data_IF_894252940152
#
_entry.id   IF_894252940152
#
_cell.length_a   1.000
_cell.length_b   1.000
_cell.length_c   1.000
_cell.angle_alpha   90.00
_cell.angle_beta   90.00
_cell.angle_gamma   90.00
#
_symmetry.space_group_name_H-M   'P 1'
#
loop_
_entity.id
_entity.type
_entity.pdbx_description
1 polymer ?
#
# COMPACT_ATOMS: atom_id res chain seq x y z
N UNK A 1 -14.39 63.41 48.84
CA UNK A 1 -13.65 63.74 47.42
C UNK A 1 -12.72 62.10 47.45
N UNK A 2 -13.33 61.49 46.82
CA UNK A 2 -13.04 59.96 46.86
C UNK A 2 -11.87 59.50 45.71
N UNK A 3 -10.71 59.45 46.02
CA UNK A 3 -9.70 58.94 45.02
C UNK A 3 -9.57 57.03 45.82
N UNK A 4 -9.91 56.38 44.96
CA UNK A 4 -9.78 55.17 45.45
C UNK A 4 -8.04 54.80 44.62
N UNK A 5 -6.97 54.15 45.01
CA UNK A 5 -5.63 53.71 44.83
C UNK A 5 -5.93 52.21 45.08
N UNK A 6 -6.28 51.33 44.01
CA UNK A 6 -5.70 50.59 43.56
C UNK A 6 -4.88 50.13 43.16
N UNK A 7 -3.35 49.46 43.93
CA UNK A 7 -1.76 49.51 43.92
C UNK A 7 -1.73 48.10 44.22
N UNK A 8 -1.07 47.58 42.55
CA UNK A 8 -0.79 46.31 42.22
C UNK A 8 0.08 45.36 42.87
N UNK A 9 -0.28 44.01 43.65
CA UNK A 9 0.25 43.04 44.05
C UNK A 9 0.00 41.95 42.87
N UNK A 10 0.17 41.96 41.78
CA UNK A 10 -0.15 41.29 40.85
C UNK A 10 0.52 40.56 40.32
N UNK A 11 2.21 40.71 39.96
CA UNK A 11 2.93 40.36 39.63
C UNK A 11 4.23 39.47 39.63
N UNK A 12 4.79 39.94 40.69
CA UNK A 12 5.59 39.11 41.37
C UNK A 12 5.68 37.41 41.51
N UNK A 13 4.41 37.71 42.53
CA UNK A 13 4.00 36.44 43.31
C UNK A 13 4.22 34.88 42.45
N UNK A 14 3.24 35.73 41.06
CA UNK A 14 2.87 34.53 39.73
C UNK A 14 4.35 34.19 39.31
N UNK A 15 5.38 35.18 39.29
CA UNK A 15 6.14 34.76 38.29
C UNK A 15 7.17 33.47 38.96
N UNK A 16 7.06 33.66 40.16
CA UNK A 16 8.24 32.70 41.09
C UNK A 16 7.44 31.24 41.19
N UNK A 17 6.35 31.03 41.28
CA UNK A 17 5.39 29.54 41.39
C UNK A 17 5.72 29.38 39.62
N UNK A 18 5.43 30.00 38.87
CA UNK A 18 5.90 29.78 37.63
C UNK A 18 7.34 28.99 37.45
N UNK A 19 8.28 29.54 38.32
CA UNK A 19 9.67 29.24 37.46
C UNK A 19 9.80 27.69 38.60
N UNK A 20 9.29 27.69 39.55
CA UNK A 20 9.25 26.34 40.56
C UNK A 20 8.24 25.45 39.83
N UNK A 21 7.48 25.74 39.67
CA UNK A 21 6.45 24.39 38.77
C UNK A 21 7.17 23.98 37.22
N UNK A 22 7.85 25.11 36.61
CA UNK A 22 8.71 24.68 35.49
C UNK A 22 10.25 24.04 35.49
N UNK A 23 10.56 23.93 37.10
CA UNK A 23 11.82 23.30 37.47
C UNK A 23 11.60 21.68 37.66
N UNK A 24 10.11 22.02 38.34
CA UNK A 24 9.85 20.34 38.64
C UNK A 24 9.38 19.40 37.67
N UNK A 25 9.21 20.05 36.81
CA UNK A 25 8.42 19.16 35.38
C UNK A 25 9.86 19.14 34.89
N UNK A 26 10.86 19.95 34.47
CA UNK A 26 11.52 19.33 34.22
C UNK A 26 12.98 18.61 34.69
N UNK A 27 12.70 18.18 36.00
CA UNK A 27 13.52 17.43 36.70
C UNK A 27 12.89 15.89 36.46
N UNK A 28 11.12 15.94 37.36
CA UNK A 28 10.45 14.52 37.05
C UNK A 28 10.32 14.71 35.25
N UNK A 29 10.06 15.27 33.83
CA UNK A 29 10.10 14.94 32.93
C UNK A 29 11.93 14.33 32.43
N UNK A 30 11.98 13.61 32.77
CA UNK A 30 13.26 12.90 32.15
C UNK A 30 12.91 11.98 30.94
N UNK A 31 12.72 12.15 29.93
CA UNK A 31 12.66 11.11 28.82
C UNK A 31 13.77 10.07 29.40
N UNK A 32 13.92 8.95 29.47
CA UNK A 32 13.84 7.92 29.47
C UNK A 32 14.85 7.63 28.13
N UNK A 33 15.53 7.85 27.94
CA UNK A 33 16.90 7.67 27.28
C UNK A 33 17.33 6.22 27.76
N UNK A 34 16.13 5.75 26.51
CA UNK A 34 16.13 4.59 26.50
C UNK A 34 17.81 4.10 25.59
N UNK A 35 18.24 3.90 26.29
CA UNK A 35 20.34 3.19 26.66
C UNK A 35 19.70 2.45 25.04
N UNK A 36 19.87 2.98 24.08
CA UNK A 36 20.26 1.99 22.98
C UNK A 36 21.65 0.80 23.06
N UNK A 37 20.64 0.08 23.82
CA UNK A 37 21.45 -0.98 24.04
C UNK A 37 21.86 -1.87 22.49
N UNK A 38 23.29 -2.20 22.73
CA UNK A 38 23.72 -2.89 21.73
C UNK A 38 23.16 -3.49 21.59
N UNK A 39 22.48 -4.47 20.36
CA UNK A 39 21.47 -5.11 20.18
C UNK A 39 22.18 -6.47 20.30
N UNK A 40 22.49 -6.83 21.47
CA UNK A 40 22.77 -8.17 21.87
C UNK A 40 22.02 -9.74 21.16
N UNK A 41 20.98 -9.37 20.94
CA UNK A 41 20.58 -10.84 20.45
C UNK A 41 21.15 -11.59 19.33
N UNK A 42 22.14 -12.70 19.54
CA UNK A 42 22.79 -13.58 18.96
C UNK A 42 21.96 -13.85 17.56
N UNK A 43 22.50 -13.63 16.17
CA UNK A 43 22.39 -14.32 14.93
C UNK A 43 21.36 -15.74 15.18
N UNK A 44 20.27 -15.59 14.60
CA UNK A 44 19.84 -16.92 15.32
C UNK A 44 18.74 -16.95 16.21
N UNK A 45 18.49 -15.93 16.83
CA UNK A 45 17.32 -15.65 18.23
C UNK A 45 16.23 -15.68 17.03
N UNK A 46 15.10 -16.48 17.85
CA UNK A 46 13.65 -16.70 17.29
C UNK A 46 12.76 -15.65 17.94
N UNK A 47 12.21 -14.82 17.42
CA UNK A 47 10.67 -14.00 17.43
C UNK A 47 10.27 -14.45 18.59
N UNK A 48 10.52 -13.44 19.50
CA UNK A 48 9.69 -13.80 21.21
C UNK A 48 8.15 -13.60 20.79
N UNK A 49 7.34 -13.98 21.80
CA UNK A 49 5.55 -13.90 21.81
C UNK A 49 5.44 -12.39 21.86
N UNK A 50 6.16 -11.65 22.33
CA UNK A 50 5.69 -9.88 22.40
C UNK A 50 6.37 -9.26 21.05
N UNK A 51 7.48 -9.79 20.34
CA UNK A 51 8.35 -9.29 19.17
C UNK A 51 6.92 -9.63 18.03
N UNK A 52 6.73 -11.01 17.98
CA UNK A 52 5.64 -11.84 17.29
C UNK A 52 3.79 -10.87 17.54
N UNK A 53 3.65 -10.16 18.75
CA UNK A 53 2.54 -9.73 18.64
C UNK A 53 2.48 -8.34 18.37
N UNK A 54 3.79 -7.57 18.38
CA UNK A 54 4.01 -6.67 17.95
C UNK A 54 4.07 -6.40 15.85
N UNK A 55 4.59 -7.62 15.25
CA UNK A 55 4.54 -7.86 13.81
C UNK A 55 3.10 -8.63 13.90
N UNK A 56 2.19 -8.39 14.83
CA UNK A 56 0.65 -9.10 14.54
C UNK A 56 0.28 -7.76 13.16
N UNK A 57 0.40 -8.04 11.77
CA UNK A 57 -0.58 -6.74 11.12
C UNK A 57 -1.93 -7.21 11.40
N UNK A 58 -2.76 -6.03 11.58
CA UNK A 58 -4.01 -5.89 11.66
C UNK A 58 -4.43 -7.16 10.37
N UNK A 59 -5.28 -7.77 10.58
CA UNK A 59 -6.13 -8.29 9.68
C UNK A 59 -6.83 -7.41 8.53
N UNK A 60 -6.16 -7.60 7.30
CA UNK A 60 -6.26 -7.27 5.84
C UNK A 60 -8.13 -7.25 6.21
N UNK A 61 -9.01 -6.23 5.90
CA UNK A 61 -10.39 -6.66 5.93
C UNK A 61 -10.62 -6.84 4.38
N UNK A 62 -11.66 -8.04 4.01
CA UNK A 62 -11.74 -8.24 2.68
C UNK A 62 -12.58 -6.77 2.21
N UNK A 63 -12.37 -6.14 1.34
CA UNK A 63 -12.92 -4.64 0.80
C UNK A 63 -14.08 -5.35 0.06
N UNK A 64 -14.98 -4.49 -0.58
CA UNK A 64 -16.14 -4.55 -0.49
C UNK A 64 -16.86 -4.62 -2.31
N UNK A 65 -15.81 -4.95 -3.05
CA UNK A 65 -15.79 -4.82 -4.23
C UNK A 65 -16.54 -6.05 -5.22
N UNK A 66 -17.48 -6.88 -5.55
CA UNK A 66 -17.77 -7.66 -6.08
C UNK A 66 -16.92 -7.89 -7.61
N UNK A 67 -16.51 -9.11 -7.82
CA UNK A 67 -15.84 -9.26 -9.09
C UNK A 67 -16.95 -8.58 -10.53
N UNK A 68 -16.22 -7.43 -11.06
CA UNK A 68 -17.16 -7.34 -12.05
C UNK A 68 -16.19 -7.65 -13.38
N UNK A 69 -16.76 -8.43 -14.56
CA UNK A 69 -15.93 -8.86 -16.07
C UNK A 69 -16.78 -7.62 -16.56
N UNK A 70 -15.91 -7.48 -17.43
CA UNK A 70 -16.46 -6.43 -18.67
C UNK A 70 -16.57 -7.61 -19.66
N UNK A 71 -17.87 -6.93 -20.33
CA UNK A 71 -18.74 -8.02 -21.21
C UNK A 71 -18.06 -7.59 -22.36
N UNK A 72 -17.06 -6.32 -23.00
CA UNK A 72 -16.51 -6.17 -23.95
C UNK A 72 -15.39 -7.30 -24.13
N UNK A 73 -15.08 -7.79 -22.82
CA UNK A 73 -13.43 -8.76 -22.59
C UNK A 73 -13.76 -10.18 -23.61
N UNK A 74 -12.67 -10.60 -24.54
CA UNK A 74 -12.97 -11.57 -25.27
C UNK A 74 -12.04 -12.48 -24.39
N UNK A 75 -12.61 -13.65 -23.62
CA UNK A 75 -12.23 -14.44 -22.46
C UNK A 75 -10.83 -15.24 -23.66
N UNK A 76 -11.35 -15.56 -24.91
CA UNK A 76 -10.40 -16.57 -25.55
C UNK A 76 -9.48 -15.73 -25.87
N UNK A 77 -9.04 -14.33 -25.96
CA UNK A 77 -7.74 -13.61 -26.16
C UNK A 77 -7.31 -13.41 -24.93
N UNK A 78 -5.93 -14.44 -24.47
CA UNK A 78 -4.59 -13.88 -23.77
C UNK A 78 -4.38 -12.56 -23.43
N UNK A 79 -4.30 -11.61 -24.30
CA UNK A 79 -4.16 -9.92 -24.45
C UNK A 79 -5.24 -9.19 -23.88
N UNK A 80 -6.34 -9.38 -24.50
CA UNK A 80 -7.40 -9.00 -23.80
C UNK A 80 -7.91 -9.13 -22.07
N UNK A 81 -7.51 -10.69 -22.09
CA UNK A 81 -8.00 -10.87 -20.53
C UNK A 81 -6.40 -10.21 -19.74
N UNK A 82 -5.28 -10.19 -20.32
CA UNK A 82 -4.15 -9.73 -19.13
C UNK A 82 -4.72 -8.74 -18.71
N UNK A 83 -4.66 -7.56 -20.31
CA UNK A 83 -5.14 -5.96 -19.93
C UNK A 83 -6.22 -5.52 -18.86
N UNK A 84 -7.28 -6.44 -19.32
CA UNK A 84 -8.40 -6.30 -18.08
C UNK A 84 -8.09 -6.15 -16.70
N UNK A 85 -7.23 -7.39 -16.86
CA UNK A 85 -6.76 -8.12 -15.76
C UNK A 85 -5.67 -6.82 -14.64
N UNK A 86 -5.22 -6.10 -14.96
CA UNK A 86 -4.38 -5.91 -14.65
C UNK A 86 -4.80 -4.11 -14.64
N UNK A 87 -6.10 -3.58 -15.56
CA UNK A 87 -6.63 -2.70 -15.37
C UNK A 87 -7.71 -2.96 -13.98
N UNK A 88 -8.14 -3.83 -13.60
CA UNK A 88 -8.94 -3.77 -12.54
C UNK A 88 -8.24 -3.99 -11.39
N UNK A 89 -6.59 -4.83 -11.20
CA UNK A 89 -6.13 -5.39 -10.28
C UNK A 89 -5.24 -3.71 -9.75
N UNK A 90 -5.00 -2.57 -10.42
CA UNK A 90 -4.63 -1.63 -10.33
C UNK A 90 -5.29 -0.18 -10.18
N UNK A 91 -6.72 -0.64 -10.49
CA UNK A 91 -7.33 0.36 -10.02
C UNK A 91 -8.19 0.44 -8.77
N UNK A 92 -8.03 1.81 -7.92
CA UNK A 92 -8.44 2.29 -6.60
C UNK A 92 -9.33 2.63 -6.25
N UNK A 93 -9.98 3.10 -5.69
CA UNK A 93 -10.64 3.83 -4.90
C UNK A 93 -10.55 4.34 -2.89
N UNK A 94 -10.63 4.99 -2.92
CA UNK A 94 -10.23 5.79 -1.17
C UNK A 94 -11.10 4.78 -0.68
N UNK A 95 -12.31 4.19 -0.47
CA UNK A 95 -12.63 3.06 0.27
C UNK A 95 -11.80 1.96 0.52
N UNK A 96 -10.80 1.65 -0.96
CA UNK A 96 -10.14 0.51 -0.92
C UNK A 96 -8.52 0.19 0.43
N UNK A 97 -8.66 1.53 0.95
CA UNK A 97 -8.08 1.95 2.23
C UNK A 97 -7.73 0.28 3.32
N UNK A 98 -6.57 0.10 3.36
CA UNK A 98 -5.88 -1.03 4.30
C UNK A 98 -6.90 -2.50 3.71
N UNK A 99 -7.68 -2.48 2.73
CA UNK A 99 -8.49 -3.86 2.34
C UNK A 99 -8.05 -4.62 0.96
N UNK A 100 -8.59 -5.79 0.70
CA UNK A 100 -8.14 -6.45 -0.43
C UNK A 100 -9.43 -5.88 -1.33
N UNK A 101 -9.15 -5.89 -2.53
CA UNK A 101 -10.36 -5.49 -3.77
C UNK A 101 -10.38 -6.87 -4.17
N UNK A 102 -11.39 -7.00 -5.10
CA UNK A 102 -11.64 -8.41 -5.68
C UNK A 102 -11.86 -8.06 -7.22
N UNK A 103 -12.16 -6.99 -7.63
CA UNK A 103 -12.41 -6.62 -9.56
C UNK A 103 -11.53 -7.44 -10.09
N UNK A 104 -10.05 -7.66 -9.87
CA UNK A 104 -9.55 -8.70 -11.03
C UNK A 104 -10.04 -9.82 -10.22
N UNK A 105 -10.72 -10.90 -9.21
CA UNK A 105 -11.21 -11.78 -9.55
C UNK A 105 -11.83 -12.49 -10.37
N UNK A 106 -12.51 -11.87 -11.65
CA UNK A 106 -12.86 -12.21 -12.42
C UNK A 106 -12.31 -12.87 -13.45
N UNK A 107 -11.08 -12.33 -14.11
CA UNK A 107 -9.95 -12.37 -14.78
C UNK A 107 -8.96 -13.60 -14.39
N UNK A 108 -9.38 -14.15 -12.90
CA UNK A 108 -8.13 -14.38 -12.22
C UNK A 108 -8.51 -16.41 -12.29
N UNK A 109 -7.56 -17.50 -12.37
CA UNK A 109 -8.16 -18.42 -12.33
C UNK A 109 -8.49 -19.13 -10.40
N UNK A 110 -9.67 -19.90 -10.92
CA UNK A 110 -10.24 -20.61 -9.46
C UNK A 110 -8.44 -20.74 -8.24
N UNK A 111 -8.62 -20.54 -7.46
CA UNK A 111 -7.75 -21.37 -6.63
C UNK A 111 -6.42 -20.27 -6.57
N UNK A 112 -6.03 -19.14 -7.51
CA UNK A 112 -5.05 -18.42 -7.68
C UNK A 112 -5.10 -17.28 -6.56
N UNK A 113 -4.22 -16.82 -6.05
CA UNK A 113 -4.08 -15.46 -4.63
C UNK A 113 -4.86 -14.52 -5.03
N UNK A 114 -5.10 -14.00 -6.45
CA UNK A 114 -6.21 -12.65 -6.70
C UNK A 114 -7.13 -13.51 -6.78
N UNK A 115 -8.01 -14.45 -7.06
CA UNK A 115 -8.92 -15.19 -6.85
C UNK A 115 -9.51 -15.13 -5.54
N UNK A 116 -8.71 -15.79 -4.92
CA UNK A 116 -9.13 -16.27 -3.43
C UNK A 116 -8.94 -14.95 -2.28
N UNK A 117 -8.32 -14.05 -2.37
CA UNK A 117 -7.80 -13.04 -0.86
C UNK A 117 -7.78 -11.63 -1.67
N UNK A 118 -7.81 -11.42 -3.34
CA UNK A 118 -8.28 -10.16 -3.86
C UNK A 118 -6.38 -9.84 -3.99
N UNK A 119 -6.78 -8.44 -4.45
CA UNK A 119 -5.54 -7.67 -4.64
C UNK A 119 -5.55 -6.65 -3.58
N UNK A 120 -4.63 -6.66 -2.83
CA UNK A 120 -4.22 -5.87 -1.51
C UNK A 120 -3.78 -4.27 -2.13
N UNK A 121 -4.48 -3.23 -1.49
CA UNK A 121 -4.09 -1.96 -1.39
C UNK A 121 -3.14 -1.62 -0.76
N UNK A 122 -2.07 -1.43 -0.89
CA UNK A 122 -0.97 -0.86 0.15
C UNK A 122 -1.39 0.38 0.13
N UNK A 123 -0.78 1.22 -1.41
CA UNK A 123 -1.53 2.77 -1.15
C UNK A 123 -2.32 3.28 -2.03
N UNK A 124 -3.47 3.36 -0.83
CA UNK A 124 -5.17 3.79 -1.67
C UNK A 124 -5.11 5.39 -2.22
N UNK A 125 -6.03 5.74 -2.67
CA UNK A 125 -5.99 6.90 -3.46
C UNK A 125 -6.51 7.46 -1.35
N UNK A 126 -6.74 9.32 -1.74
CA UNK A 126 -7.40 9.77 -0.94
C UNK A 126 -8.81 9.35 -0.83
N UNK A 127 -9.67 10.00 0.12
CA UNK A 127 -11.33 9.86 -0.05
C UNK A 127 -11.35 10.75 -0.53
N UNK A 128 -12.60 10.57 -1.46
CA UNK A 128 -13.20 11.19 -2.88
C UNK A 128 -12.36 11.10 -4.05
N UNK A 129 -11.12 10.36 -4.24
CA UNK A 129 -10.04 10.28 -5.28
C UNK A 129 -10.65 9.08 -5.71
N UNK A 130 -9.98 8.78 -7.25
CA UNK A 130 -10.14 7.22 -7.68
C UNK A 130 -8.81 7.54 -8.40
N UNK A 131 -8.04 5.96 -8.81
CA UNK A 131 -6.75 5.68 -9.13
C UNK A 131 -7.67 5.19 -10.35
N UNK A 132 -6.92 5.30 -11.39
CA UNK A 132 -7.26 4.50 -12.75
C UNK A 132 -6.35 4.05 -13.54
N UNK A 133 -5.83 3.01 -14.20
CA UNK A 133 -5.06 1.77 -14.55
C UNK A 133 -5.29 2.15 -16.06
N UNK A 134 -4.19 2.22 -16.61
CA UNK A 134 -4.09 1.84 -18.18
C UNK A 134 -2.45 1.61 -18.51
N UNK A 135 -3.07 -0.15 -19.22
CA UNK A 135 -2.01 -0.87 -19.80
C UNK A 135 -1.12 -0.05 -21.12
N UNK A 136 0.29 0.47 -20.52
CA UNK A 136 1.12 1.19 -21.66
C UNK A 136 2.05 0.27 -22.28
N UNK A 137 2.33 -0.96 -21.53
CA UNK A 137 3.22 -1.90 -22.33
C UNK A 137 2.42 -3.39 -22.08
N UNK A 138 2.82 -4.29 -23.15
CA UNK A 138 2.28 -5.55 -22.59
C UNK A 138 3.43 -6.36 -24.08
N UNK A 139 4.04 -7.14 -23.39
CA UNK A 139 5.02 -8.39 -23.92
C UNK A 139 4.81 -9.38 -23.78
N UNK A 140 5.01 -10.34 -24.46
CA UNK A 140 5.00 -11.79 -24.66
C UNK A 140 6.70 -12.16 -24.34
N UNK A 141 6.62 -12.67 -22.73
CA UNK A 141 8.15 -13.12 -22.76
C UNK A 141 8.34 -14.54 -22.69
N UNK A 142 7.19 -15.34 -22.91
CA UNK A 142 7.18 -16.77 -22.52
C UNK A 142 6.13 -17.25 -22.90
N UNK A 143 5.99 -18.65 -23.56
CA UNK A 143 4.99 -19.17 -24.08
C UNK A 143 5.11 -20.87 -23.66
N UNK A 144 4.09 -21.85 -23.46
CA UNK A 144 4.75 -22.87 -23.66
C UNK A 144 4.82 -24.02 -25.06
N UNK A 145 5.16 -24.91 -25.62
CA UNK A 145 5.16 -25.30 -26.67
C UNK A 145 3.15 -25.79 -26.82
N UNK A 146 2.62 -26.03 -25.94
CA UNK A 146 1.57 -26.73 -26.16
C UNK A 146 0.47 -25.31 -26.02
N UNK A 147 0.95 -23.88 -26.18
CA UNK A 147 0.46 -22.73 -26.04
C UNK A 147 -0.99 -22.79 -25.09
N UNK A 148 -0.77 -23.42 -23.98
CA UNK A 148 -1.94 -23.43 -23.01
C UNK A 148 -1.22 -22.25 -21.74
N UNK A 149 -0.27 -21.73 -21.63
CA UNK A 149 0.40 -20.89 -20.68
C UNK A 149 1.02 -19.49 -21.52
N UNK A 150 1.17 -18.85 -20.91
CA UNK A 150 1.72 -17.43 -21.41
C UNK A 150 2.07 -16.63 -20.23
N UNK A 151 3.57 -16.14 -20.23
CA UNK A 151 4.25 -15.23 -19.56
C UNK A 151 4.48 -14.06 -19.88
N UNK A 152 3.99 -12.97 -19.80
CA UNK A 152 3.71 -11.38 -19.75
C UNK A 152 4.89 -10.69 -18.91
N UNK A 153 5.49 -9.90 -19.33
CA UNK A 153 6.12 -8.64 -18.82
C UNK A 153 4.94 -7.44 -19.09
N UNK A 154 4.87 -6.61 -18.64
CA UNK A 154 3.50 -5.50 -18.14
C UNK A 154 3.90 -3.84 -17.56
N UNK A 155 3.67 -2.99 -18.25
CA UNK A 155 3.55 -1.86 -17.81
C UNK A 155 2.15 -0.99 -17.72
N UNK A 156 1.99 -0.63 -16.36
CA UNK A 156 0.61 0.04 -16.04
C UNK A 156 1.26 1.27 -15.47
N UNK A 157 0.54 2.60 -16.45
CA UNK A 157 0.32 3.73 -16.01
C UNK A 157 -0.71 3.88 -15.23
N UNK A 158 -0.55 4.61 -13.48
CA UNK A 158 -1.81 5.02 -12.94
C UNK A 158 -1.91 6.74 -13.16
N UNK A 159 -3.31 6.72 -12.74
CA UNK A 159 -3.44 8.26 -12.78
C UNK A 159 -4.24 8.49 -11.69
N UNK A 160 -4.00 9.26 -10.46
CA UNK A 160 -4.70 9.17 -9.00
C UNK A 160 -5.76 10.70 -8.97
N UNK A 161 -7.02 10.85 -8.85
CA UNK A 161 -7.37 12.29 -8.83
C UNK A 161 -8.31 12.39 -8.62
N UNK A 162 -9.41 13.23 -8.19
CA UNK A 162 -10.79 14.01 -8.12
C UNK A 162 -11.43 12.67 -9.29
N UNK A 163 -12.35 12.15 -9.52
CA UNK A 163 -13.41 11.88 -10.66
C UNK A 163 -13.47 13.09 -11.72
N UNK A 164 -13.13 13.04 -12.77
CA UNK A 164 -12.96 13.78 -13.83
C UNK A 164 -12.55 15.19 -13.78
N UNK A 165 -11.13 15.09 -12.84
CA UNK A 165 -10.14 15.82 -12.65
C UNK A 165 -9.50 16.12 -13.93
N UNK A 166 -8.92 17.31 -14.42
CA UNK A 166 -7.86 17.65 -15.31
C UNK A 166 -6.64 17.18 -15.46
N UNK A 167 -6.33 16.81 -16.38
CA UNK A 167 -4.74 15.67 -16.71
C UNK A 167 -4.00 16.45 -15.89
N UNK A 168 -3.98 17.59 -15.21
CA UNK A 168 -2.34 18.61 -14.79
C UNK A 168 -2.95 18.39 -13.50
N UNK A 169 -3.78 18.14 -13.24
CA UNK A 169 -4.33 17.69 -11.36
C UNK A 169 -4.38 16.66 -11.25
N UNK A 170 -3.60 15.17 -11.71
CA UNK A 170 -3.54 14.19 -11.81
C UNK A 170 -2.13 13.56 -11.08
N UNK A 171 -1.91 13.05 -9.70
CA UNK A 171 -0.89 12.11 -9.49
C UNK A 171 -0.44 10.86 -10.58
N UNK A 172 0.63 10.79 -11.27
CA UNK A 172 1.25 10.19 -12.18
C UNK A 172 1.59 9.01 -11.42
N UNK A 173 1.79 7.22 -12.10
CA UNK A 173 2.66 6.55 -11.19
C UNK A 173 2.96 5.77 -12.39
N UNK A 174 3.64 4.62 -12.42
CA UNK A 174 4.22 3.87 -13.07
C UNK A 174 4.05 2.14 -12.13
N UNK A 175 4.06 1.52 -12.90
CA UNK A 175 4.02 -0.41 -12.02
C UNK A 175 4.52 -1.07 -13.11
N UNK A 176 5.22 -2.11 -13.45
CA UNK A 176 5.83 -2.83 -13.94
C UNK A 176 5.51 -4.14 -13.57
N UNK A 177 5.43 -5.15 -13.96
CA UNK A 177 5.58 -6.71 -13.36
C UNK A 177 5.61 -7.55 -14.41
N UNK A 178 5.48 -9.03 -13.73
CA UNK A 178 5.33 -10.10 -14.96
C UNK A 178 4.00 -11.11 -14.69
N UNK A 179 3.13 -11.45 -15.49
CA UNK A 179 1.83 -11.65 -15.40
C UNK A 179 2.30 -13.12 -16.19
N UNK A 180 1.07 -14.49 -15.27
CA UNK A 180 1.24 -15.59 -16.26
C UNK A 180 -0.44 -16.07 -16.19
N UNK A 181 -0.58 -16.46 -17.61
CA UNK A 181 -1.91 -16.87 -17.79
C UNK A 181 -1.63 -17.74 -18.36
N UNK A 182 -3.34 -18.85 -17.86
CA UNK A 182 -3.14 -20.16 -18.31
C UNK A 182 -4.78 -20.50 -19.07
N UNK A 183 -4.64 -21.26 -19.77
CA UNK A 183 -5.97 -21.53 -21.08
C UNK A 183 -6.64 -22.54 -20.01
N UNK A 184 -7.97 -22.80 -19.97
CA UNK A 184 -8.61 -23.57 -19.31
C UNK A 184 -9.36 -24.29 -20.01
N UNK A 185 -9.74 -25.87 -19.91
CA UNK A 185 -10.13 -26.41 -21.05
C UNK A 185 -11.68 -26.15 -21.76
N UNK A 186 -12.24 -24.87 -21.39
CA UNK A 186 -13.33 -24.21 -22.25
C UNK A 186 -12.56 -23.05 -22.95
N UNK A 187 -11.53 -23.33 -23.33
CA UNK A 187 -10.81 -22.24 -23.74
C UNK A 187 -10.39 -21.15 -23.30
N UNK A 188 -11.08 -20.44 -22.40
CA UNK A 188 -11.04 -19.18 -21.84
C UNK A 188 -9.19 -19.24 -21.29
N UNK A 189 -8.94 -17.75 -21.15
CA UNK A 189 -7.35 -17.59 -20.66
C UNK A 189 -7.78 -16.79 -18.98
N UNK A 190 -7.15 -17.42 -18.50
CA UNK A 190 -7.19 -16.81 -16.86
C UNK A 190 -5.62 -16.55 -16.17
N UNK A 191 -5.63 -15.70 -15.17
CA UNK A 191 -4.75 -15.11 -14.67
C UNK A 191 -3.99 -16.38 -13.57
N UNK A 192 -2.79 -16.47 -13.64
CA UNK A 192 -3.01 -17.41 -12.09
C UNK A 192 -2.05 -16.63 -11.26
N UNK A 193 -1.24 -16.10 -11.62
CA UNK A 193 -0.49 -15.54 -10.47
C UNK A 193 0.33 -14.18 -11.58
N UNK A 194 0.29 -13.01 -10.62
CA UNK A 194 1.11 -11.86 -11.19
C UNK A 194 1.99 -11.24 -10.26
N UNK A 195 3.36 -10.85 -10.32
CA UNK A 195 4.03 -10.65 -9.68
C UNK A 195 5.13 -8.99 -10.11
N UNK A 196 4.69 -8.29 -8.48
CA UNK A 196 5.34 -7.08 -9.38
C UNK A 196 6.99 -7.03 -9.38
N UNK A 197 7.39 -5.99 -10.03
CA UNK A 197 9.20 -5.27 -10.08
C UNK A 197 9.41 -4.69 -9.20
N UNK A 198 10.45 -5.41 -8.23
CA UNK A 198 10.42 -4.11 -7.12
C UNK A 198 11.95 -3.34 -8.30
N UNK A 199 11.59 -1.91 -8.18
CA UNK A 199 13.14 -1.24 -8.64
C UNK A 199 14.47 -2.03 -7.94
N UNK A 200 15.56 -2.22 -8.85
CA UNK A 200 16.53 -2.94 -7.84
C UNK A 200 16.79 -1.82 -6.17
N UNK A 201 17.42 -2.91 -5.32
CA UNK A 201 17.71 -2.38 -4.42
C UNK A 201 19.06 -1.25 -4.49
N UNK A 202 18.73 -0.19 -3.78
CA UNK A 202 20.20 0.73 -4.10
C UNK A 202 21.01 -0.22 -3.42
N UNK A 203 22.22 0.24 -3.87
CA UNK A 203 23.26 -0.80 -3.48
C UNK A 203 23.75 0.00 -2.24
N UNK A 204 23.38 -0.91 -1.14
CA UNK A 204 24.13 -0.50 0.17
C UNK A 204 24.94 -0.59 0.38
N UNK A 205 25.99 0.36 0.99
CA UNK A 205 27.52 0.33 1.13
C UNK A 205 27.51 -0.74 1.93
N UNK A 206 28.13 -1.53 1.61
CA UNK A 206 28.95 -2.58 2.33
C UNK A 206 29.70 -2.20 3.48
N UNK A 207 29.41 -1.96 4.63
CA UNK A 207 30.05 -1.62 5.75
C UNK A 207 31.51 -2.56 5.85
N UNK A 208 32.54 -1.84 5.59
CA UNK A 208 33.61 -1.96 5.68
C UNK A 208 33.80 -1.99 7.31
N UNK A 209 33.71 -3.24 8.07
CA UNK A 209 34.00 -3.09 9.36
C UNK A 209 35.47 -3.52 9.47
#
# INVERSE_FOLDING_TARGET
MNRRVHGELGPLAAALAAIVMLVTVLLLGRPSIEETRPDTRPLGAVLGAADRSELAAPAIGRGSGDPVVDPGVRPTDPDAVARAYLVAAHGAVGEDAGRTHRRAAGYAAPGSVPAQVGVVVIDAPPPGAVRTATVTSLELVAADRRGSRRGYRATVATATGPPGAPDTALERGEIAGYLVLARQPDGRWLVRTETPTTPPAPDLPVGEG
#
